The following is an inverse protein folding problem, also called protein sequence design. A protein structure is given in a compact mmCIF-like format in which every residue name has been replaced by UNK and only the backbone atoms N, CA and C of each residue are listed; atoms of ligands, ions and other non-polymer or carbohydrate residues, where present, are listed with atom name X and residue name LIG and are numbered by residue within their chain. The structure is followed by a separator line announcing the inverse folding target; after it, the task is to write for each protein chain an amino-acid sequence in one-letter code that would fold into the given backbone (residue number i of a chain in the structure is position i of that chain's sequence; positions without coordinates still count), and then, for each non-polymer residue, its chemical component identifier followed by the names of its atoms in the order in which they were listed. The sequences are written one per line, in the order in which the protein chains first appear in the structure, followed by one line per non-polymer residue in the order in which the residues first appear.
data_IF_069638998404
#
_entry.id   IF_069638998404
#
_cell.length_a   1.000
_cell.length_b   1.000
_cell.length_c   1.000
_cell.angle_alpha   90.00
_cell.angle_beta   90.00
_cell.angle_gamma   90.00
#
_symmetry.space_group_name_H-M   'P 1'
#
loop_
_entity.id
_entity.type
_entity.pdbx_description
1 polymer ?
#
# COMPACT_ATOMS: atom_id res chain seq x y z
N UNK A 1 2.16 18.31 -1.78
CA UNK A 1 2.11 16.91 -3.06
C UNK A 1 2.99 16.90 -4.11
N UNK A 2 4.01 16.41 -4.06
CA UNK A 2 4.79 16.07 -5.45
C UNK A 2 3.76 15.73 -6.88
N UNK A 3 4.17 16.09 -7.96
CA UNK A 3 3.63 15.94 -9.04
C UNK A 3 3.12 14.64 -9.54
N UNK A 4 3.77 13.90 -9.08
CA UNK A 4 3.42 12.45 -9.56
C UNK A 4 2.44 11.69 -8.38
N UNK A 5 2.22 12.25 -7.28
CA UNK A 5 0.80 11.88 -6.40
C UNK A 5 -0.17 12.77 -6.85
N UNK A 6 -0.30 13.45 -7.51
CA UNK A 6 -1.12 14.76 -7.75
C UNK A 6 -2.15 13.70 -9.16
N UNK A 7 -0.69 13.69 -9.82
CA UNK A 7 -1.50 12.75 -11.08
C UNK A 7 -2.13 11.30 -10.78
N UNK A 8 -1.64 10.82 -10.23
CA UNK A 8 -2.05 9.64 -9.85
C UNK A 8 -3.19 9.25 -8.97
N UNK A 9 -3.59 10.41 -7.75
CA UNK A 9 -4.17 10.53 -6.71
C UNK A 9 -5.64 10.98 -8.18
N UNK A 10 -5.21 11.89 -8.98
CA UNK A 10 -6.62 11.95 -9.53
C UNK A 10 -6.59 10.97 -10.50
N UNK A 11 -5.91 10.19 -11.50
CA UNK A 11 -6.04 9.48 -12.23
C UNK A 11 -7.34 8.05 -11.56
N UNK A 12 -6.88 7.71 -9.88
CA UNK A 12 -7.39 6.66 -9.31
C UNK A 12 -8.67 7.41 -8.84
N UNK A 13 -9.06 8.59 -8.87
CA UNK A 13 -10.11 9.20 -8.02
C UNK A 13 -11.20 9.04 -9.81
N UNK A 14 -10.43 9.13 -11.24
CA UNK A 14 -11.45 8.64 -12.28
C UNK A 14 -11.62 7.52 -12.50
N UNK A 15 -10.59 5.94 -11.96
CA UNK A 15 -10.67 5.28 -12.10
C UNK A 15 -12.16 4.32 -11.04
N UNK A 16 -12.13 5.19 -10.05
CA UNK A 16 -12.80 4.17 -9.23
C UNK A 16 -14.18 5.27 -8.92
N UNK A 17 -14.13 6.29 -9.57
CA UNK A 17 -15.69 6.98 -9.47
C UNK A 17 -16.88 6.54 -9.63
N UNK A 18 -16.53 5.81 -10.86
CA UNK A 18 -17.96 4.51 -10.92
C UNK A 18 -18.62 3.56 -9.52
N UNK A 19 -17.31 3.26 -9.02
CA UNK A 19 -17.77 2.48 -8.18
C UNK A 19 -17.75 3.15 -6.17
N UNK A 20 -17.54 4.47 -6.36
CA UNK A 20 -17.74 4.64 -5.16
C UNK A 20 -19.52 4.64 -4.30
N UNK A 21 -20.40 4.08 -5.18
CA UNK A 21 -21.67 3.52 -4.17
C UNK A 21 -22.11 2.06 -4.51
N UNK A 22 -20.80 1.30 -5.26
CA UNK A 22 -21.09 -0.23 -5.66
C UNK A 22 -20.19 -0.63 -4.36
N UNK A 23 -20.68 -2.21 -4.39
CA UNK A 23 -19.57 -3.13 -3.54
C UNK A 23 -18.08 -2.71 -3.43
N UNK A 24 -17.07 -2.08 -2.51
CA UNK A 24 -15.81 -2.17 -2.27
C UNK A 24 -14.89 -3.64 -3.29
N UNK A 25 -15.31 -4.81 -3.66
CA UNK A 25 -14.90 -5.60 -4.24
C UNK A 25 -15.13 -5.05 -5.75
N UNK A 26 -16.06 -4.33 -6.10
CA UNK A 26 -15.89 -4.20 -7.77
C UNK A 26 -15.03 -2.97 -7.99
N UNK A 27 -14.70 -2.08 -7.12
CA UNK A 27 -13.68 -1.46 -7.36
C UNK A 27 -12.01 -1.98 -7.02
N UNK A 28 -11.93 -2.81 -6.27
CA UNK A 28 -10.65 -3.94 -6.10
C UNK A 28 -10.30 -4.75 -7.45
N UNK A 29 -11.67 -5.29 -7.65
CA UNK A 29 -11.23 -6.10 -9.42
C UNK A 29 -10.98 -5.46 -10.08
N UNK A 30 -11.33 -4.68 -10.33
CA UNK A 30 -11.40 -3.61 -11.80
C UNK A 30 -10.16 -2.84 -11.50
N UNK A 31 -9.59 -2.13 -10.38
CA UNK A 31 -7.98 -1.39 -10.28
C UNK A 31 -7.25 -3.26 -10.45
N UNK A 32 -7.29 -4.05 -9.82
CA UNK A 32 -6.58 -5.27 -9.87
C UNK A 32 -6.11 -5.89 -11.66
N UNK A 33 -6.88 -6.08 -12.13
CA UNK A 33 -6.81 -6.07 -13.81
C UNK A 33 -6.32 -5.59 -14.30
N UNK A 34 -6.79 -3.97 -14.19
CA UNK A 34 -5.65 -2.76 -14.73
C UNK A 34 -3.98 -3.00 -14.09
N UNK A 35 -3.98 -3.82 -13.19
CA UNK A 35 -2.98 -4.18 -12.93
C UNK A 35 -2.11 -5.17 -13.20
N UNK A 36 -2.95 -6.37 -13.43
CA UNK A 36 -3.02 -7.75 -14.34
C UNK A 36 -2.22 -7.53 -15.51
N UNK A 37 -2.92 -6.56 -15.99
CA UNK A 37 -2.61 -6.42 -17.25
C UNK A 37 -1.24 -5.18 -17.49
N UNK A 38 -1.09 -4.36 -16.60
CA UNK A 38 0.07 -3.24 -16.93
C UNK A 38 1.13 -4.24 -16.47
N UNK A 39 1.41 -5.46 -15.66
CA UNK A 39 2.10 -6.03 -15.10
C UNK A 39 2.89 -6.52 -16.20
N UNK A 40 1.75 -7.57 -16.93
CA UNK A 40 1.82 -8.14 -18.20
C UNK A 40 2.79 -7.57 -19.11
N UNK A 41 2.35 -6.02 -19.50
CA UNK A 41 2.99 -5.11 -20.72
C UNK A 41 4.54 -5.06 -20.43
N UNK A 42 4.46 -4.36 -18.72
CA UNK A 42 5.93 -4.85 -18.35
C UNK A 42 6.85 -5.81 -18.48
N UNK A 43 6.69 -6.52 -18.17
CA UNK A 43 7.29 -7.95 -18.16
C UNK A 43 7.44 -8.76 -19.29
N UNK A 44 6.33 -8.47 -20.25
CA UNK A 44 6.99 -8.32 -21.63
C UNK A 44 7.91 -7.88 -22.28
N UNK A 45 8.15 -6.63 -21.87
CA UNK A 45 9.14 -5.54 -22.79
C UNK A 45 10.53 -5.75 -21.62
N UNK A 46 10.04 -6.01 -20.73
CA UNK A 46 11.53 -6.32 -20.00
C UNK A 46 12.19 -7.68 -19.35
N UNK A 47 11.31 -8.77 -19.53
CA UNK A 47 11.99 -10.21 -19.46
C UNK A 47 12.48 -10.62 -20.96
N UNK A 48 13.56 -11.33 -20.51
CA UNK A 48 14.58 -12.06 -21.76
C UNK A 48 13.48 -13.01 -22.05
N UNK A 49 12.55 -13.45 -22.86
CA UNK A 49 11.66 -14.37 -23.46
C UNK A 49 12.40 -15.39 -23.83
N UNK A 50 13.45 -15.09 -24.39
CA UNK A 50 14.47 -16.47 -25.47
C UNK A 50 15.19 -17.09 -24.71
N UNK A 51 15.80 -16.32 -23.44
CA UNK A 51 16.24 -16.29 -22.43
C UNK A 51 15.70 -17.60 -21.43
N UNK A 52 14.60 -17.31 -21.03
CA UNK A 52 13.55 -18.37 -20.62
C UNK A 52 13.22 -19.30 -20.86
N UNK A 53 12.89 -19.26 -22.41
CA UNK A 53 12.76 -20.53 -23.08
C UNK A 53 13.91 -21.60 -23.18
N UNK A 54 14.91 -21.67 -23.36
CA UNK A 54 16.42 -22.08 -23.24
C UNK A 54 16.51 -22.76 -22.09
N UNK A 55 16.00 -21.69 -20.82
CA UNK A 55 16.59 -22.20 -19.43
C UNK A 55 15.12 -23.43 -19.58
N UNK A 56 14.18 -22.92 -20.32
CA UNK A 56 12.75 -24.08 -19.39
C UNK A 56 13.25 -25.23 -20.57
N UNK A 57 13.08 -25.15 -21.29
CA UNK A 57 13.53 -26.41 -22.02
C UNK A 57 14.77 -27.54 -21.67
N UNK A 58 15.95 -26.65 -21.02
CA UNK A 58 17.39 -27.51 -20.41
C UNK A 58 16.53 -28.09 -18.90
N UNK A 59 15.56 -27.54 -18.48
CA UNK A 59 14.99 -27.97 -17.27
C UNK A 59 13.99 -29.41 -17.64
N UNK A 60 13.50 -28.82 -18.74
CA UNK A 60 12.87 -30.55 -19.35
C UNK A 60 13.95 -31.68 -19.52
N UNK A 61 14.39 -31.12 -20.01
CA UNK A 61 15.72 -32.17 -20.56
C UNK A 61 16.16 -32.83 -19.72
N UNK A 62 16.68 -32.22 -18.72
CA UNK A 62 17.30 -32.79 -17.55
C UNK A 62 16.11 -33.69 -16.40
N UNK A 63 14.98 -33.19 -16.53
CA UNK A 63 13.48 -33.80 -15.63
C UNK A 63 13.84 -35.49 -16.90
N UNK A 64 14.13 -35.27 -17.79
CA UNK A 64 13.58 -36.57 -18.96
C UNK A 64 14.98 -37.26 -18.91
N UNK A 65 16.09 -36.73 -18.57
CA UNK A 65 17.06 -37.55 -17.61
C UNK A 65 16.89 -38.12 -16.87
N UNK A 66 16.46 -37.66 -15.66
CA UNK A 66 16.34 -38.14 -14.25
C UNK A 66 15.35 -39.40 -14.64
N UNK A 67 14.13 -38.84 -15.19
CA UNK A 67 13.18 -40.07 -16.07
C UNK A 67 13.98 -41.51 -16.44
N UNK A 68 15.03 -41.02 -17.63
CA UNK A 68 15.65 -42.37 -18.78
C UNK A 68 16.76 -43.16 -17.48
N UNK A 69 17.52 -42.23 -16.47
CA UNK A 69 18.60 -42.92 -16.03
C UNK A 69 17.97 -43.22 -14.49
N UNK A 70 17.17 -43.27 -13.74
CA UNK A 70 16.84 -43.28 -12.54
C UNK A 70 17.68 -44.40 -11.87
N UNK A 71 18.07 -45.14 -12.56
CA UNK A 71 18.67 -46.71 -11.85
C UNK A 71 19.84 -46.15 -11.66
N UNK A 72 20.78 -44.90 -11.75
CA UNK A 72 22.10 -44.64 -12.30
C UNK A 72 22.08 -43.53 -11.35
N UNK A 73 22.69 -43.45 -9.81
CA UNK A 73 22.95 -42.65 -8.89
C UNK A 73 23.93 -41.52 -9.56
N UNK A 74 24.71 -41.53 -9.86
CA UNK A 74 25.57 -40.57 -10.43
C UNK A 74 24.85 -39.40 -11.72
N UNK A 75 24.30 -40.24 -12.66
CA UNK A 75 23.84 -39.45 -13.46
C UNK A 75 22.52 -39.06 -12.73
N UNK A 76 21.96 -39.43 -11.75
CA UNK A 76 20.73 -38.85 -11.20
C UNK A 76 21.25 -37.30 -10.27
N UNK A 77 22.75 -37.77 -9.54
CA UNK A 77 23.00 -36.17 -8.82
C UNK A 77 23.81 -35.43 -9.77
N UNK A 78 24.17 -35.34 -10.94
CA UNK A 78 24.31 -34.10 -11.86
C UNK A 78 23.29 -33.87 -12.56
N UNK A 79 22.43 -34.48 -12.68
CA UNK A 79 20.90 -33.97 -13.64
C UNK A 79 20.52 -33.22 -12.36
N UNK A 80 20.06 -33.43 -11.45
CA UNK A 80 19.58 -32.93 -10.37
C UNK A 80 20.61 -31.42 -10.07
N UNK A 81 21.77 -31.19 -9.75
CA UNK A 81 22.87 -30.44 -10.08
C UNK A 81 22.33 -29.29 -11.20
N UNK A 82 22.35 -29.78 -12.49
CA UNK A 82 21.91 -29.59 -13.02
C UNK A 82 20.78 -28.53 -13.54
N UNK A 83 19.59 -29.01 -12.99
CA UNK A 83 18.49 -28.46 -12.85
C UNK A 83 18.79 -27.79 -11.87
N UNK A 84 19.56 -27.79 -10.81
CA UNK A 84 19.26 -26.68 -9.81
C UNK A 84 19.80 -25.37 -10.23
N UNK A 85 20.76 -25.28 -10.83
CA UNK A 85 21.98 -24.41 -11.39
C UNK A 85 20.96 -23.83 -12.69
N UNK A 86 19.96 -24.22 -13.63
CA UNK A 86 19.01 -23.69 -14.50
C UNK A 86 18.35 -23.48 -13.77
N UNK A 87 17.80 -23.68 -12.74
CA UNK A 87 16.43 -22.99 -12.17
C UNK A 87 17.25 -21.26 -11.09
N UNK A 88 18.24 -21.80 -10.55
CA UNK A 88 19.01 -20.65 -10.52
C UNK A 88 19.15 -19.37 -11.16
N UNK A 89 19.32 -19.82 -12.69
CA UNK A 89 19.87 -19.03 -14.19
C UNK A 89 18.04 -18.24 -14.07
N UNK A 90 17.07 -19.33 -14.41
CA UNK A 90 16.02 -19.20 -13.89
C UNK A 90 15.65 -17.61 -13.44
N UNK A 91 15.26 -17.57 -12.27
CA UNK A 91 15.44 -16.80 -11.24
C UNK A 91 16.42 -15.81 -12.03
N UNK A 92 17.60 -15.61 -11.86
CA UNK A 92 18.03 -14.49 -12.38
C UNK A 92 17.46 -13.83 -13.31
N UNK A 93 16.90 -14.54 -14.79
CA UNK A 93 16.44 -13.98 -15.58
C UNK A 93 15.51 -13.33 -15.43
N UNK A 94 14.73 -13.85 -14.21
CA UNK A 94 13.56 -13.16 -13.64
C UNK A 94 13.57 -12.12 -12.67
N UNK A 95 14.57 -11.76 -12.16
CA UNK A 95 14.91 -10.37 -11.03
C UNK A 95 14.77 -8.82 -11.95
N UNK A 96 15.08 -9.25 -13.33
CA UNK A 96 15.65 -7.99 -13.88
C UNK A 96 13.67 -7.38 -13.90
N UNK A 97 12.80 -7.85 -14.50
CA UNK A 97 11.43 -7.21 -14.68
C UNK A 97 10.90 -7.35 -13.15
N UNK A 98 10.91 -8.06 -12.33
CA UNK A 98 10.35 -8.04 -10.91
C UNK A 98 11.01 -6.95 -10.37
N UNK A 99 12.64 -6.39 -10.52
CA UNK A 99 12.93 -4.86 -10.06
C UNK A 99 12.36 -3.92 -10.84
N UNK A 100 11.29 -3.98 -12.58
CA UNK A 100 10.98 -3.14 -12.68
C UNK A 100 9.51 -2.83 -12.38
N UNK A 101 9.05 -4.32 -12.03
CA UNK A 101 7.53 -3.80 -11.99
C UNK A 101 7.23 -3.48 -10.26
N UNK A 102 8.44 -3.78 -9.29
CA UNK A 102 8.19 -3.12 -8.11
C UNK A 102 7.72 -1.66 -8.23
N UNK A 103 8.37 -0.89 -9.33
CA UNK A 103 7.97 1.03 -8.72
C UNK A 103 6.81 1.14 -8.75
N UNK A 104 5.86 0.52 -9.78
CA UNK A 104 4.79 0.96 -10.06
C UNK A 104 3.64 0.19 -9.47
N UNK A 105 3.91 -0.88 -8.41
CA UNK A 105 3.31 -1.45 -7.98
C UNK A 105 3.12 -0.82 -6.43
N UNK A 106 4.74 -0.53 -6.29
CA UNK A 106 4.36 0.48 -4.69
C UNK A 106 3.65 1.64 -5.23
N UNK A 107 3.49 2.17 -6.16
CA UNK A 107 2.99 3.37 -6.41
C UNK A 107 0.95 3.20 -6.32
N UNK A 108 0.82 2.60 -6.99
CA UNK A 108 -0.78 1.23 -6.76
C UNK A 108 -0.89 1.20 -5.50
N UNK A 109 0.11 0.60 -4.76
CA UNK A 109 -0.24 -0.04 -2.96
C UNK A 109 -0.34 1.33 -2.30
N UNK A 110 0.12 2.30 -2.67
CA UNK A 110 0.19 3.89 -1.82
C UNK A 110 -0.92 4.17 -2.12
N UNK A 111 -1.49 4.48 -3.28
CA UNK A 111 -2.79 4.84 -3.70
C UNK A 111 -3.76 4.13 -3.10
N UNK A 112 -4.06 3.00 -3.39
CA UNK A 112 -5.04 1.51 -2.70
C UNK A 112 -5.16 1.43 -1.40
N UNK A 113 -4.00 1.80 -0.95
CA UNK A 113 -3.66 1.90 0.94
C UNK A 113 -4.92 3.47 1.71
N UNK A 114 -5.33 4.46 0.49
CA UNK A 114 -5.80 5.60 0.61
C UNK A 114 -7.54 4.98 0.74
N UNK A 115 -7.75 4.14 -0.14
CA UNK A 115 -9.11 4.00 -0.62
C UNK A 115 -9.61 2.29 0.52
N UNK A 116 -8.63 1.67 0.57
CA UNK A 116 -8.88 0.10 1.07
C UNK A 116 -8.43 -0.12 2.39
N UNK A 117 -7.14 0.75 3.17
CA UNK A 117 -6.30 0.74 4.09
C UNK A 117 -7.19 1.09 5.18
N UNK A 118 -8.41 1.93 5.15
CA UNK A 118 -8.87 2.41 6.83
C UNK A 118 -9.90 2.94 6.16
N UNK A 119 -10.95 2.39 6.95
CA UNK A 119 -12.32 3.12 7.61
C UNK A 119 -12.44 4.34 7.89
N UNK A 120 -13.51 5.16 7.51
CA UNK A 120 -13.68 6.12 7.89
C UNK A 120 -13.95 6.13 9.67
N UNK A 121 -13.79 6.93 10.62
CA UNK A 121 -14.36 6.77 11.61
C UNK A 121 -15.81 6.92 11.81
N UNK A 122 -16.40 6.45 13.17
CA UNK A 122 -17.69 5.98 13.37
C UNK A 122 -18.44 7.16 14.22
N UNK A 123 -19.61 7.92 13.55
CA UNK A 123 -20.16 9.09 14.84
C UNK A 123 -20.19 8.06 16.48
N UNK A 124 -19.87 8.93 17.40
CA UNK A 124 -19.91 8.18 18.75
C UNK A 124 -18.74 7.18 18.93
N UNK A 125 -17.84 7.08 18.08
CA UNK A 125 -17.10 6.07 18.75
C UNK A 125 -15.64 7.10 19.05
N UNK A 126 -14.75 7.01 19.91
CA UNK A 126 -13.70 7.31 20.26
C UNK A 126 -12.63 7.11 19.21
N UNK A 127 -11.18 7.89 18.93
CA UNK A 127 -10.55 7.67 18.13
C UNK A 127 -9.35 8.17 18.89
N UNK A 128 -7.93 7.81 18.62
CA UNK A 128 -6.89 8.23 18.99
C UNK A 128 -5.99 9.23 18.03
N UNK A 129 -5.60 10.73 17.56
CA UNK A 129 -4.52 11.09 17.52
C UNK A 129 -3.09 11.11 17.95
N UNK A 130 -2.43 10.37 17.33
CA UNK A 130 -1.19 10.58 17.59
C UNK A 130 -0.26 11.86 16.86
N UNK A 131 1.02 12.26 17.88
CA UNK A 131 1.26 13.32 16.81
C UNK A 131 3.23 13.11 17.13
N UNK A 132 3.71 12.45 16.50
CA UNK A 132 4.76 11.83 16.38
C UNK A 132 6.00 13.58 16.49
N UNK A 133 7.03 13.48 17.34
CA UNK A 133 7.51 14.71 17.28
C UNK A 133 9.38 13.99 16.71
N UNK A 134 9.80 15.11 16.47
CA UNK A 134 11.29 14.85 15.57
C UNK A 134 12.28 14.57 17.00
N UNK A 135 13.58 14.04 17.10
CA UNK A 135 14.13 13.95 18.07
C UNK A 135 14.84 14.93 18.89
N UNK A 136 15.15 16.17 18.07
CA UNK A 136 15.34 17.26 18.52
C UNK A 136 14.35 18.12 19.44
N UNK A 137 12.95 17.67 19.68
CA UNK A 137 12.04 18.76 20.39
C UNK A 137 11.82 17.76 21.64
N UNK A 138 11.91 19.12 22.42
CA UNK A 138 11.36 18.80 24.12
C UNK A 138 10.10 18.60 24.46
N UNK A 139 9.29 17.67 24.56
CA UNK A 139 7.88 16.73 24.27
C UNK A 139 7.18 17.97 25.28
N UNK A 140 8.15 17.81 26.68
CA UNK A 140 7.59 18.31 27.67
C UNK A 140 7.71 19.93 27.70
N UNK A 141 8.71 20.24 27.58
CA UNK A 141 9.13 22.01 27.62
C UNK A 141 8.20 22.31 26.27
N UNK A 142 7.46 21.85 25.11
CA UNK A 142 6.68 22.11 24.14
C UNK A 142 5.37 22.55 24.54
N UNK A 143 4.51 24.01 24.49
CA UNK A 143 3.00 23.70 24.54
C UNK A 143 2.75 22.80 23.42
N UNK A 144 1.87 22.15 23.50
CA UNK A 144 0.77 21.73 22.30
C UNK A 144 -0.39 21.63 22.59
N UNK A 145 -1.15 22.40 21.30
CA UNK A 145 -2.80 22.59 21.36
C UNK A 145 -2.82 22.12 20.20
N UNK A 146 -4.61 21.21 20.61
CA UNK A 146 -5.03 20.66 19.69
C UNK A 146 -6.64 21.50 19.36
N UNK A 147 -6.86 22.00 18.30
CA UNK A 147 -8.10 23.13 18.04
C UNK A 147 -8.95 21.77 16.96
N UNK A 148 -10.48 21.52 17.71
CA UNK A 148 -11.34 20.87 16.91
C UNK A 148 -12.48 21.78 16.59
N UNK A 149 -13.10 21.48 15.27
CA UNK A 149 -14.56 21.89 14.94
C UNK A 149 -15.30 20.97 16.05
N UNK A 150 -16.78 22.02 16.26
CA UNK A 150 -17.79 21.67 17.34
C UNK A 150 -18.13 20.03 17.01
N UNK A 151 -17.94 19.65 15.73
CA UNK A 151 -18.67 17.93 15.62
C UNK A 151 -17.84 17.00 16.07
N UNK A 152 -16.29 17.62 16.44
CA UNK A 152 -15.34 16.22 17.07
C UNK A 152 -14.89 16.89 18.93
N UNK A 153 -15.53 16.17 19.34
CA UNK A 153 -15.08 16.89 21.20
C UNK A 153 -13.23 15.78 21.43
N UNK A 154 -12.46 16.79 21.97
CA UNK A 154 -11.22 16.07 22.61
C UNK A 154 -11.68 15.98 23.81
N UNK A 155 -11.52 14.65 23.95
CA UNK A 155 -12.38 13.86 25.57
C UNK A 155 -11.15 14.06 26.41
N UNK A 156 -9.71 14.20 26.10
CA UNK A 156 -8.56 14.06 27.20
C UNK A 156 -7.35 15.52 26.52
N UNK A 157 -7.30 16.05 27.84
CA UNK A 157 -5.88 16.78 27.62
C UNK A 157 -4.89 16.00 26.32
N UNK A 158 -3.62 16.42 26.13
CA UNK A 158 -2.21 15.92 25.68
C UNK A 158 -2.15 14.75 26.88
N UNK A 159 -1.74 13.56 26.13
CA UNK A 159 -0.78 12.74 26.61
C UNK A 159 0.40 12.78 26.12
N UNK A 160 1.48 13.02 26.99
CA UNK A 160 2.93 13.24 26.85
C UNK A 160 3.65 11.84 26.83
N UNK A 161 3.88 11.38 25.96
CA UNK A 161 5.54 10.09 26.01
C UNK A 161 6.46 10.52 25.49
N UNK A 162 7.54 10.81 26.37
CA UNK A 162 8.66 11.56 26.40
C UNK A 162 9.63 10.23 25.38
N UNK A 163 9.22 8.77 26.03
CA UNK A 163 10.02 7.73 25.45
C UNK A 163 9.81 7.45 23.92
N UNK A 164 8.66 7.68 23.81
CA UNK A 164 7.77 7.58 22.57
C UNK A 164 7.56 8.91 21.74
N UNK A 165 8.36 10.13 22.08
CA UNK A 165 8.41 11.26 21.72
C UNK A 165 6.69 11.37 21.05
N UNK A 166 5.83 11.29 21.59
CA UNK A 166 5.05 10.84 21.02
C UNK A 166 3.38 11.89 21.73
N UNK A 167 2.61 12.68 21.37
CA UNK A 167 1.36 13.17 21.80
C UNK A 167 0.06 12.28 21.54
N UNK A 168 -0.47 12.07 22.64
CA UNK A 168 -1.65 11.49 22.01
C UNK A 168 -3.55 12.10 22.38
N UNK A 169 -4.08 12.44 21.80
CA UNK A 169 -5.37 12.85 22.12
C UNK A 169 -6.74 12.05 21.73
N UNK A 170 -7.39 12.15 22.70
CA UNK A 170 -8.46 10.96 22.51
C UNK A 170 -9.57 11.91 22.16
N UNK A 171 -10.27 11.87 20.74
CA UNK A 171 -11.09 12.50 20.10
C UNK A 171 -12.31 11.50 19.94
N UNK A 172 -13.74 12.30 20.21
CA UNK A 172 -14.87 11.82 19.71
C UNK A 172 -15.54 12.61 18.45
N UNK A 173 -15.71 11.95 17.41
CA UNK A 173 -16.60 12.50 16.78
C UNK A 173 -18.31 12.10 16.95
N UNK A 174 -18.69 13.80 16.55
CA UNK A 174 -20.25 13.94 17.22
C UNK A 174 -21.37 13.96 15.69
N UNK A 175 -20.41 14.31 14.81
CA UNK A 175 -21.46 14.18 13.19
C UNK A 175 -20.24 13.56 12.07
N UNK A 176 -21.21 13.41 10.81
CA UNK A 176 -20.81 12.83 9.89
C UNK A 176 -20.18 13.67 8.90
N UNK A 177 -18.65 13.61 8.33
CA UNK A 177 -18.41 14.69 7.62
C UNK A 177 -16.88 14.40 7.86
N UNK A 178 -16.32 15.91 6.62
CA UNK A 178 -14.69 15.23 6.79
C UNK A 178 -14.73 17.17 7.45
N UNK A 179 -13.68 16.57 8.46
CA UNK A 179 -13.49 17.64 9.26
C UNK A 179 -11.98 18.15 9.44
N UNK A 180 -11.40 19.54 9.70
CA UNK A 180 -10.23 19.36 9.53
C UNK A 180 -9.69 19.95 11.56
N UNK A 181 -8.79 19.53 11.81
CA UNK A 181 -8.25 19.47 12.88
C UNK A 181 -6.77 20.49 12.82
N UNK A 182 -6.31 21.10 13.67
CA UNK A 182 -5.13 22.05 13.86
C UNK A 182 -4.86 21.57 14.70
N UNK A 183 -3.71 21.27 14.71
CA UNK A 183 -2.52 21.55 15.69
C UNK A 183 -1.25 22.45 16.50
N UNK A 184 -1.34 22.96 17.05
CA UNK A 184 -0.67 24.09 17.23
C UNK A 184 0.80 23.35 18.27
N UNK A 185 2.24 23.72 17.57
CA UNK A 185 3.16 23.45 18.38
C UNK A 185 4.04 24.43 18.60
N UNK A 186 3.77 25.83 19.27
CA UNK A 186 4.55 26.89 19.51
C UNK A 186 3.58 28.17 18.61
N UNK A 187 4.63 28.15 17.84
CA UNK A 187 4.10 29.45 17.10
C UNK A 187 3.69 28.75 15.65
N UNK A 188 3.44 27.36 15.80
CA UNK A 188 3.21 27.10 14.66
C UNK A 188 2.40 26.28 14.23
N UNK A 189 1.27 25.61 13.24
CA UNK A 189 0.18 25.45 13.34
C UNK A 189 0.08 24.61 12.16
N UNK A 190 -0.51 22.90 12.32
CA UNK A 190 -0.67 22.15 11.39
C UNK A 190 -1.98 21.68 11.10
N UNK A 191 -2.08 21.44 10.15
CA UNK A 191 -3.46 20.57 9.72
C UNK A 191 -3.48 19.64 9.34
N UNK A 192 -4.87 18.85 9.85
CA UNK A 192 -4.94 16.98 9.73
C UNK A 192 -6.27 16.96 9.08
N UNK A 193 -6.93 16.47 8.15
CA UNK A 193 -7.91 16.31 7.99
C UNK A 193 -8.60 14.74 8.68
N UNK A 194 -9.90 14.64 8.97
CA UNK A 194 -10.34 13.57 9.49
C UNK A 194 -11.60 13.06 8.74
N UNK A 195 -11.87 12.00 8.03
CA UNK A 195 -13.37 11.67 7.85
C UNK A 195 -13.92 10.96 8.87
N UNK A 196 -15.58 11.38 8.90
CA UNK A 196 -16.46 10.46 9.96
C UNK A 196 -17.48 9.90 9.16
N UNK A 197 -17.91 8.81 9.37
CA UNK A 197 -18.83 8.30 8.87
C UNK A 197 -19.13 8.44 7.53
N UNK A 198 -18.05 7.84 6.49
CA UNK A 198 -17.94 8.50 4.92
C UNK A 198 -18.99 7.16 4.37
N UNK A 199 -19.49 7.77 2.95
CA UNK A 199 -20.67 6.66 2.16
C UNK A 199 -19.53 5.45 1.35
N UNK A 200 -20.11 4.77 1.67
CA UNK A 200 -19.16 3.43 0.68
C UNK A 200 -17.76 3.23 0.92
N UNK A 201 -17.16 4.10 -0.72
CA UNK A 201 -16.10 3.84 -1.12
C UNK A 201 -15.24 5.30 -0.60
N UNK A 202 -14.52 5.72 0.19
CA UNK A 202 -13.92 6.85 0.43
C UNK A 202 -12.69 6.99 0.94
N UNK A 203 -11.68 7.89 0.38
CA UNK A 203 -10.49 8.10 0.40
C UNK A 203 -9.94 8.61 2.06
N UNK A 204 -9.68 7.91 2.82
CA UNK A 204 -8.77 8.14 4.25
C UNK A 204 -7.58 8.30 4.04
N UNK A 205 -7.20 9.18 4.63
CA UNK A 205 -5.89 9.52 5.01
C UNK A 205 -5.86 9.22 6.68
N UNK A 206 -4.98 8.29 7.27
CA UNK A 206 -4.90 7.77 8.10
C UNK A 206 -3.66 8.74 9.21
N UNK A 207 -2.38 8.61 7.98
CA UNK A 207 -1.37 9.22 8.41
C UNK A 207 -0.68 10.04 7.42
N UNK A 208 -0.34 11.43 7.99
CA UNK A 208 0.49 12.25 7.53
C UNK A 208 2.25 12.58 7.81
N UNK A 209 2.73 12.65 7.03
CA UNK A 209 4.28 12.62 7.50
C UNK A 209 4.90 13.64 6.62
N UNK A 210 6.05 14.10 7.57
CA UNK A 210 7.03 15.24 7.13
C UNK A 210 8.00 14.83 5.69
N UNK A 211 7.80 15.99 5.33
CA UNK A 211 8.41 16.11 3.70
C UNK A 211 9.23 15.35 3.15
N UNK A 212 9.37 14.03 2.50
CA UNK A 212 10.51 13.48 2.16
C UNK A 212 9.82 12.82 0.82
N UNK A 213 11.26 12.53 -0.02
CA UNK A 213 10.70 12.07 -1.54
C UNK A 213 9.87 10.44 -1.38
N UNK A 214 10.71 9.56 -0.89
CA UNK A 214 9.65 8.07 -0.35
C UNK A 214 8.40 8.43 0.84
N UNK A 215 8.35 9.07 1.48
CA UNK A 215 7.73 8.99 2.24
C UNK A 215 6.19 10.46 1.45
N UNK A 216 6.31 11.00 1.07
CA UNK A 216 5.19 11.61 -0.21
C UNK A 216 4.63 10.19 -1.24
N UNK A 217 5.49 9.53 -1.87
CA UNK A 217 5.16 8.72 -2.52
C UNK A 217 3.97 7.58 -1.48
N UNK A 218 4.75 7.23 -0.59
CA UNK A 218 3.53 6.12 -0.07
C UNK A 218 2.70 6.22 1.04
N UNK A 219 2.69 7.79 1.22
CA UNK A 219 1.60 8.15 1.86
C UNK A 219 1.03 9.23 1.26
N UNK A 220 0.30 9.58 0.02
CA UNK A 220 -0.24 10.34 -0.58
C UNK A 220 -1.43 11.03 -0.43
N UNK A 221 -1.98 10.96 0.70
CA UNK A 221 -3.47 10.88 1.34
C UNK A 221 -3.46 12.50 1.52
N UNK A 222 -2.60 13.48 2.11
CA UNK A 222 -2.34 14.82 2.73
C UNK A 222 -1.01 15.23 1.88
N UNK A 223 -1.08 16.27 1.75
CA UNK A 223 0.16 17.46 1.60
C UNK A 223 1.04 17.36 2.65
N UNK A 224 2.04 16.65 2.66
CA UNK A 224 3.10 16.56 3.74
C UNK A 224 3.81 17.77 4.37
N UNK A 225 4.17 17.77 5.66
CA UNK A 225 4.69 18.25 6.83
C UNK A 225 5.37 19.33 5.96
N UNK A 226 5.82 20.45 6.77
CA UNK A 226 6.71 21.16 5.78
C UNK A 226 8.19 20.88 6.51
N UNK A 227 8.94 20.94 5.45
CA UNK A 227 10.72 20.67 6.16
C UNK A 227 10.73 21.20 7.52
N UNK A 228 10.39 22.12 7.56
CA UNK A 228 11.23 22.84 8.78
C UNK A 228 9.64 22.66 10.21
N UNK A 229 9.18 21.60 9.79
CA UNK A 229 8.33 20.89 11.31
C UNK A 229 9.14 20.01 12.14
N UNK A 230 8.32 20.47 13.41
CA UNK A 230 8.99 20.01 14.46
C UNK A 230 8.37 18.55 14.60
N UNK A 231 7.33 18.04 13.96
CA UNK A 231 6.62 17.11 14.10
C UNK A 231 7.02 16.64 12.61
N UNK A 232 7.19 15.05 13.00
CA UNK A 232 7.78 14.29 11.87
C UNK A 232 6.19 13.24 11.67
N UNK A 233 5.29 12.99 12.27
CA UNK A 233 3.99 12.38 11.25
C UNK A 233 2.98 13.01 12.53
N UNK A 234 1.76 12.73 12.19
CA UNK A 234 0.57 12.97 12.29
C UNK A 234 -0.45 11.63 12.16
N UNK A 235 -0.61 11.20 12.62
CA UNK A 235 -1.63 9.41 12.49
C UNK A 235 -3.36 9.99 13.09
N UNK A 236 -3.86 9.34 12.43
CA UNK A 236 -5.01 9.00 13.86
C UNK A 236 -5.76 7.75 13.30
N UNK A 237 -5.42 6.69 14.30
CA UNK A 237 -5.60 5.46 14.44
C UNK A 237 -6.84 5.04 13.92
N UNK A 238 -7.30 4.97 12.48
CA UNK A 238 -8.81 4.39 12.07
C UNK A 238 -8.83 2.84 12.13
N UNK A 239 -9.71 2.48 12.46
CA UNK A 239 -9.90 0.92 12.07
C UNK A 239 -9.75 0.56 10.80
N UNK A 240 -8.92 -1.01 10.57
CA UNK A 240 -8.30 -1.31 9.15
C UNK A 240 -9.73 -1.86 8.40
N UNK A 241 -10.00 -1.22 7.17
CA UNK A 241 -10.96 -2.15 6.05
C UNK A 241 -10.76 -3.41 6.04
N UNK A 242 -11.67 -4.31 6.50
CA UNK A 242 -11.77 -5.32 5.66
C UNK A 242 -12.86 -5.46 4.78
N UNK A 243 -12.49 -6.03 3.42
CA UNK A 243 -13.48 -7.06 2.70
C UNK A 243 -13.86 -7.95 3.06
N UNK A 244 -15.27 -8.32 3.13
CA UNK A 244 -16.48 -9.22 3.29
C UNK A 244 -16.25 -10.29 2.40
N UNK A 245 -15.82 -11.05 1.95
CA UNK A 245 -16.17 -12.03 0.98
C UNK A 245 -16.82 -13.69 1.55
N UNK A 246 -17.91 -13.93 1.64
CA UNK A 246 -19.01 -15.21 2.58
C UNK A 246 -18.64 -15.21 3.60
N UNK A 247 -18.44 -14.22 4.58
CA UNK A 247 -18.53 -14.26 5.98
C UNK A 247 -17.04 -13.89 6.41
N UNK A 248 -16.21 -14.06 5.33
CA UNK A 248 -15.19 -14.33 6.03
C UNK A 248 -14.54 -12.60 5.86
N UNK A 249 -13.50 -12.23 6.60
CA UNK A 249 -13.48 -10.43 7.07
C UNK A 249 -11.87 -10.41 6.29
N UNK A 250 -11.50 -10.09 5.16
CA UNK A 250 -10.52 -10.53 4.27
C UNK A 250 -9.36 -8.68 4.40
N UNK A 251 -8.27 -8.74 4.67
CA UNK A 251 -7.46 -7.77 4.35
C UNK A 251 -6.72 -7.54 3.60
N UNK A 252 -7.66 -6.43 3.04
CA UNK A 252 -7.49 -5.38 1.47
C UNK A 252 -6.33 -6.16 0.29
N UNK A 253 -5.06 -5.76 1.04
CA UNK A 253 -4.10 -6.38 0.28
C UNK A 253 -3.89 -7.77 0.07
N UNK A 254 -4.69 -8.87 0.71
CA UNK A 254 -4.95 -10.22 0.24
C UNK A 254 -5.37 -10.42 -0.93
N UNK A 255 -6.65 -9.71 -0.75
CA UNK A 255 -7.65 -9.71 -1.61
C UNK A 255 -7.45 -8.86 -3.20
N UNK A 256 -6.23 -7.73 -2.69
CA UNK A 256 -6.12 -7.23 -3.93
C UNK A 256 -4.85 -8.33 -5.04
N UNK A 257 -3.51 -8.20 -4.45
CA UNK A 257 -2.54 -9.46 -4.67
C UNK A 257 -3.10 -10.58 -5.61
N UNK A 258 -4.43 -11.48 -4.40
CA UNK A 258 -4.97 -12.65 -4.72
C UNK A 258 -5.80 -12.49 -6.21
N UNK A 259 -6.29 -11.21 -6.44
CA UNK A 259 -7.32 -11.06 -7.89
C UNK A 259 -6.09 -10.69 -8.74
N UNK A 260 -5.41 -9.77 -8.19
CA UNK A 260 -3.89 -9.20 -9.68
C UNK A 260 -3.32 -10.64 -9.92
N UNK A 261 -3.09 -11.80 -9.49
CA UNK A 261 -2.21 -12.85 -9.60
C UNK A 261 -3.53 -13.24 -10.49
N UNK A 262 -4.85 -13.59 -10.37
CA UNK A 262 -5.62 -13.83 -11.18
C UNK A 262 -5.76 -14.13 -11.99
N UNK A 263 -6.31 -12.46 -12.32
CA UNK A 263 -6.42 -11.59 -14.01
C UNK A 263 -5.20 -11.85 -14.52
N UNK A 264 -3.76 -11.37 -14.09
CA UNK A 264 -2.43 -11.73 -14.69
C UNK A 264 -1.96 -13.39 -15.30
N UNK A 265 -2.44 -14.24 -14.46
CA UNK A 265 -2.38 -15.57 -15.11
C UNK A 265 -3.68 -15.82 -15.99
N UNK A 266 -4.67 -15.17 -16.10
CA UNK A 266 -5.60 -15.68 -17.03
C UNK A 266 -5.44 -14.87 -18.57
N UNK A 267 -4.85 -13.69 -17.79
CA UNK A 267 -4.17 -12.61 -19.43
C UNK A 267 -2.90 -13.01 -20.10
N UNK A 268 -1.99 -13.98 -19.29
CA UNK A 268 -0.97 -14.28 -19.75
C UNK A 268 -1.18 -14.85 -21.30
N UNK A 269 -1.80 -15.61 -21.58
CA UNK A 269 -2.15 -16.31 -23.17
C UNK A 269 -2.32 -15.35 -23.85
N UNK A 270 -3.75 -14.89 -24.16
CA UNK A 270 -3.46 -13.69 -25.13
C UNK A 270 -2.42 -12.44 -25.41
N UNK A 271 -1.48 -12.23 -24.13
CA UNK A 271 -0.36 -11.49 -24.43
C UNK A 271 0.40 -12.30 -24.80
N UNK A 272 0.65 -13.68 -25.03
CA UNK A 272 2.07 -14.03 -25.67
C UNK A 272 3.07 -14.44 -24.58
N UNK A 273 2.56 -14.12 -23.23
CA UNK A 273 4.16 -14.00 -22.28
C UNK A 273 4.32 -14.95 -21.35
N UNK A 274 5.40 -15.47 -21.86
CA UNK A 274 5.94 -16.79 -20.79
C UNK A 274 6.20 -16.70 -20.00
N UNK A 275 5.70 -17.18 -18.58
CA UNK A 275 5.74 -16.48 -17.10
C UNK A 275 5.97 -18.37 -16.26
#
# INVERSE_FOLDING_TARGET
MGLINTILGKLFDLLLLPFLSLNPWAGMAFVALLTGLLMLIIYRWTSNQSGIRRVKDKIKAHLLELRLFKDNMGVTMRAQGQILRSNLRYLALNLRPLVVMIVPLILILAQLNLWFGSEPLAVGRPAILKVRLLPDVNVLGTEFALESPPEITIETPPLRLEEARELDWRLRPTAAGTFDLTIRAGDKSYIKTVVVDGRGLEKVSALKVKRSFLDEVLYPGEKALPGESRIKAIEIVHPAKKLSLFGLRLHWLIAYLGLSIIFGFALKKPFRVEI
#
